data_IF_593339246302
#
_entry.id   IF_593339246302
#
_cell.length_a   1.000
_cell.length_b   1.000
_cell.length_c   1.000
_cell.angle_alpha   90.00
_cell.angle_beta   90.00
_cell.angle_gamma   90.00
#
_symmetry.space_group_name_H-M   'P 1'
#
loop_
_entity.id
_entity.type
_entity.pdbx_description
1 polymer ?
#
# COMPACT_ATOMS: atom_id res chain seq x y z
N UNK A 1 36.65 -21.23 25.83
CA UNK A 1 36.96 -20.07 26.53
C UNK A 1 36.03 -19.03 26.67
N UNK A 2 36.30 -18.23 27.35
CA UNK A 2 34.60 -17.25 27.95
C UNK A 2 35.82 -16.35 27.85
N UNK A 3 35.59 -15.33 26.71
CA UNK A 3 35.75 -14.14 26.26
C UNK A 3 35.54 -13.12 27.50
N UNK A 4 36.56 -12.21 28.13
CA UNK A 4 36.60 -11.22 29.03
C UNK A 4 35.98 -10.13 28.08
N UNK A 5 34.73 -9.83 27.95
CA UNK A 5 33.80 -9.18 27.38
C UNK A 5 34.24 -7.74 27.83
N UNK A 6 34.98 -7.10 28.64
CA UNK A 6 35.40 -6.15 29.04
C UNK A 6 36.33 -5.46 28.20
N UNK A 7 37.82 -6.07 28.28
CA UNK A 7 39.07 -6.56 27.16
C UNK A 7 38.61 -6.25 26.16
N UNK A 8 37.74 -7.12 25.41
CA UNK A 8 37.07 -6.79 23.89
C UNK A 8 36.49 -5.73 23.51
N UNK A 9 35.70 -5.19 24.23
CA UNK A 9 34.63 -4.04 24.12
C UNK A 9 36.10 -2.48 24.16
N UNK A 10 36.83 -2.70 25.22
CA UNK A 10 38.00 -1.81 25.13
C UNK A 10 39.19 -2.06 23.85
N UNK A 11 39.70 -3.10 23.40
CA UNK A 11 40.02 -3.43 22.02
C UNK A 11 38.99 -2.56 21.14
N UNK A 12 37.45 -2.84 20.73
CA UNK A 12 36.93 -2.14 20.22
C UNK A 12 36.75 -0.79 20.06
N UNK A 13 36.83 -0.44 21.46
CA UNK A 13 36.79 0.45 21.31
C UNK A 13 38.06 1.54 21.09
N UNK A 14 39.03 1.11 21.07
CA UNK A 14 40.73 1.44 20.75
C UNK A 14 40.53 1.19 19.25
N UNK A 15 40.16 0.04 18.49
CA UNK A 15 39.92 -0.07 17.38
C UNK A 15 39.05 0.65 16.09
N UNK A 16 37.60 0.87 16.69
CA UNK A 16 36.97 2.39 16.39
C UNK A 16 37.67 3.59 16.78
N UNK A 17 38.24 4.09 17.16
CA UNK A 17 38.85 5.52 17.29
C UNK A 17 40.37 5.06 16.06
N UNK A 18 40.91 4.29 16.00
CA UNK A 18 41.67 3.91 14.99
C UNK A 18 40.60 4.17 13.29
N UNK A 19 39.94 4.06 13.23
CA UNK A 19 38.96 4.99 11.84
C UNK A 19 38.80 6.29 11.79
N UNK A 20 39.28 6.66 10.86
CA UNK A 20 38.81 8.16 10.93
C UNK A 20 38.29 8.64 9.84
N UNK A 21 36.55 8.96 9.72
CA UNK A 21 36.36 9.61 8.61
C UNK A 21 36.45 10.86 7.81
N UNK A 22 36.87 11.44 6.71
CA UNK A 22 36.70 13.12 7.08
C UNK A 22 35.81 13.48 6.09
N UNK A 23 34.99 13.80 6.29
CA UNK A 23 34.09 14.12 5.14
C UNK A 23 34.48 15.14 4.05
N UNK A 24 34.35 14.78 2.83
CA UNK A 24 34.57 15.77 1.54
C UNK A 24 34.33 17.26 1.40
N UNK A 25 34.76 18.09 0.57
CA UNK A 25 34.30 19.55 0.11
C UNK A 25 33.90 19.11 -1.25
N UNK A 26 32.64 18.77 -1.78
CA UNK A 26 32.39 18.68 -3.47
C UNK A 26 32.18 20.26 -4.11
N UNK A 27 32.04 21.23 -3.06
CA UNK A 27 31.97 22.55 -3.44
C UNK A 27 33.86 22.94 -3.95
N UNK A 28 34.61 22.28 -3.52
CA UNK A 28 36.04 22.45 -3.82
C UNK A 28 36.20 21.03 -4.72
N UNK A 29 35.40 19.91 -5.04
CA UNK A 29 35.77 18.67 -5.81
C UNK A 29 36.95 17.70 -5.03
N UNK A 30 36.34 17.72 -3.25
CA UNK A 30 37.38 17.00 -2.56
C UNK A 30 36.03 16.05 -2.49
N UNK A 31 36.54 14.59 -2.29
CA UNK A 31 36.08 13.53 -2.35
C UNK A 31 35.88 13.66 -0.40
N UNK A 32 35.08 12.01 0.07
CA UNK A 32 35.22 11.65 1.28
C UNK A 32 36.70 10.75 1.69
N UNK A 33 36.90 11.01 2.78
CA UNK A 33 37.99 9.80 2.89
C UNK A 33 37.94 9.11 4.04
N UNK A 34 38.20 7.69 4.02
CA UNK A 34 38.40 7.10 5.34
C UNK A 34 40.13 7.06 5.37
N UNK A 35 40.73 6.84 6.72
CA UNK A 35 42.00 6.67 7.64
C UNK A 35 41.84 5.53 8.55
N UNK A 36 42.76 4.57 8.35
CA UNK A 36 42.49 3.52 9.31
C UNK A 36 43.95 3.38 9.69
N UNK A 37 44.20 3.80 11.10
CA UNK A 37 45.56 3.50 11.87
C UNK A 37 45.82 1.93 12.47
N UNK A 38 46.85 1.27 12.09
CA UNK A 38 47.01 -0.23 12.37
C UNK A 38 48.52 -0.09 12.85
N UNK A 39 49.27 -1.40 13.47
CA UNK A 39 50.52 -1.44 14.29
C UNK A 39 51.78 -1.38 12.47
N UNK A 40 51.09 -1.98 11.22
CA UNK A 40 51.89 -1.93 10.50
C UNK A 40 51.54 -2.24 9.24
N UNK A 41 52.17 -1.06 8.12
CA UNK A 41 51.51 -0.50 6.99
C UNK A 41 50.66 -1.85 6.60
N UNK A 42 51.43 -3.10 5.93
CA UNK A 42 50.35 -4.40 5.72
C UNK A 42 49.13 -4.52 5.76
N UNK A 43 48.89 -3.95 7.29
CA UNK A 43 47.88 -4.74 8.41
C UNK A 43 46.94 -2.90 8.04
N UNK A 44 47.22 -2.25 8.02
CA UNK A 44 46.38 -1.54 8.02
C UNK A 44 45.62 -0.58 6.86
N UNK A 45 46.15 -1.17 5.46
CA UNK A 45 46.08 -1.61 4.17
C UNK A 45 44.77 -2.10 3.93
N UNK A 46 44.57 -3.65 4.72
CA UNK A 46 44.69 -4.72 4.91
C UNK A 46 42.98 -4.47 5.28
N UNK A 47 43.31 -4.27 6.68
CA UNK A 47 41.97 -4.12 7.55
C UNK A 47 41.18 -2.68 7.04
N UNK A 48 41.63 -1.86 6.08
CA UNK A 48 40.92 -0.43 5.71
C UNK A 48 40.07 -1.14 4.74
N UNK A 49 40.97 -1.96 3.72
CA UNK A 49 39.46 -2.87 2.41
C UNK A 49 38.43 -3.66 3.33
N UNK A 50 38.99 -4.54 4.40
CA UNK A 50 37.91 -5.17 5.10
C UNK A 50 37.03 -4.63 5.72
N UNK A 51 37.23 -3.04 6.35
CA UNK A 51 36.21 -2.29 6.66
C UNK A 51 35.15 -1.69 5.63
N UNK A 52 36.27 -1.56 4.62
CA UNK A 52 35.38 -0.85 3.61
C UNK A 52 34.27 -1.86 2.87
N UNK A 53 35.13 -3.00 2.88
CA UNK A 53 33.33 -3.58 2.17
C UNK A 53 32.67 -4.80 3.38
N UNK A 54 33.37 -4.32 4.69
CA UNK A 54 32.05 -4.84 5.44
C UNK A 54 30.93 -3.63 6.11
N UNK A 55 31.82 -2.05 6.00
CA UNK A 55 30.72 -1.59 5.91
C UNK A 55 29.69 -1.14 4.63
N UNK A 56 29.82 -1.36 3.57
CA UNK A 56 29.39 -1.32 1.90
C UNK A 56 28.26 -2.37 2.07
N UNK A 57 28.48 -3.86 2.68
CA UNK A 57 27.42 -4.74 2.53
C UNK A 57 26.70 -4.66 3.55
N UNK A 58 27.28 -4.19 5.12
CA UNK A 58 26.13 -3.63 5.64
C UNK A 58 24.95 -2.61 5.26
N UNK A 59 25.75 -1.61 4.87
CA UNK A 59 24.65 -0.72 4.07
C UNK A 59 23.94 -1.72 3.20
N UNK A 60 24.62 -2.15 1.78
CA UNK A 60 23.41 -2.50 1.27
C UNK A 60 22.25 -3.34 1.66
N UNK A 61 22.56 -4.47 3.04
CA UNK A 61 22.06 -5.26 3.57
C UNK A 61 20.98 -4.33 4.19
N UNK A 62 21.32 -3.31 4.65
CA UNK A 62 20.16 -2.23 5.58
C UNK A 62 18.88 -1.67 4.58
N UNK A 63 19.87 -1.29 3.47
CA UNK A 63 18.81 -0.84 2.68
C UNK A 63 17.80 -1.84 1.82
N UNK A 64 18.40 -2.58 1.91
CA UNK A 64 17.52 -3.63 1.11
C UNK A 64 16.52 -4.49 1.90
N UNK A 65 16.97 -4.69 4.07
CA UNK A 65 16.16 -5.08 4.33
C UNK A 65 14.91 -3.97 5.02
N UNK A 66 15.39 -2.47 4.83
CA UNK A 66 14.15 -0.66 4.55
C UNK A 66 13.55 -1.58 3.24
N UNK A 67 14.36 -1.06 2.23
CA UNK A 67 13.07 -1.66 1.10
C UNK A 67 11.98 -2.71 1.27
N UNK A 68 12.48 -3.95 1.69
CA UNK A 68 11.64 -4.94 1.97
C UNK A 68 10.77 -4.92 2.34
N UNK A 69 11.05 -4.15 4.21
CA UNK A 69 9.92 -3.88 4.98
C UNK A 69 9.00 -2.45 4.41
N UNK A 70 9.77 -1.34 3.34
CA UNK A 70 8.89 -0.27 3.04
C UNK A 70 7.79 -1.35 1.91
N UNK A 71 8.53 -2.17 1.13
CA UNK A 71 7.20 -2.55 0.08
C UNK A 71 6.57 -3.38 1.11
N UNK A 72 7.03 -4.34 2.05
CA UNK A 72 5.94 -4.93 3.05
C UNK A 72 4.53 -4.32 3.57
N UNK A 73 4.67 -3.00 4.14
CA UNK A 73 4.11 -1.55 4.94
C UNK A 73 3.57 -1.23 3.38
N UNK A 74 3.92 -1.23 2.78
CA UNK A 74 2.68 -0.84 1.41
C UNK A 74 1.96 -1.31 0.63
N UNK A 75 2.38 -2.74 0.78
CA UNK A 75 1.38 -4.04 0.37
C UNK A 75 -0.18 -4.17 1.07
N UNK A 76 0.54 -4.00 2.68
CA UNK A 76 -0.43 -4.24 3.40
C UNK A 76 -1.17 -3.09 3.65
N UNK A 77 -0.98 -1.87 3.63
CA UNK A 77 -1.47 -0.78 2.95
C UNK A 77 -2.62 -0.64 2.12
N UNK A 78 -2.24 -1.18 0.75
CA UNK A 78 -2.72 -1.20 -0.43
C UNK A 78 -3.84 -1.75 -0.57
N UNK A 79 -3.46 -3.33 0.54
CA UNK A 79 -4.26 -4.70 0.47
C UNK A 79 -5.97 -3.72 1.25
N UNK A 80 -5.55 -3.43 2.49
CA UNK A 80 -6.61 -2.62 3.47
C UNK A 80 -7.11 -1.78 2.42
N UNK A 81 -6.55 -0.70 1.55
CA UNK A 81 -7.52 0.13 1.21
C UNK A 81 -8.17 -0.74 -0.51
N UNK A 82 -7.89 -1.45 -0.99
CA UNK A 82 -8.61 -2.33 -2.09
C UNK A 82 -9.84 -3.16 -1.15
N UNK A 83 -9.94 -3.62 -0.21
CA UNK A 83 -10.48 -4.26 0.94
C UNK A 83 -11.71 -3.23 1.63
N UNK A 84 -11.96 -1.96 1.50
CA UNK A 84 -12.69 -0.89 1.77
C UNK A 84 -13.12 -0.62 0.82
N UNK A 85 -12.30 -0.08 -0.47
CA UNK A 85 -13.31 -0.61 -1.52
C UNK A 85 -14.26 -1.13 -1.88
N UNK A 86 -14.01 -2.28 -1.53
CA UNK A 86 -14.73 -3.08 -2.09
C UNK A 86 -16.28 -3.35 -0.82
N UNK A 87 -15.70 -3.10 0.23
CA UNK A 87 -16.78 -2.98 1.19
C UNK A 87 -17.81 -1.98 1.15
N UNK A 88 -17.31 -0.83 0.70
CA UNK A 88 -18.42 0.47 0.32
C UNK A 88 -18.58 -0.04 -1.40
N UNK A 89 -18.20 -0.47 -2.28
CA UNK A 89 -18.72 -0.73 -3.47
C UNK A 89 -20.22 -1.99 -2.60
N UNK A 90 -19.70 -2.60 -1.91
CA UNK A 90 -21.06 -4.00 -1.75
C UNK A 90 -22.19 -3.19 -1.06
N UNK A 91 -21.85 -2.09 -0.23
CA UNK A 91 -23.09 -1.39 0.78
C UNK A 91 -23.81 -0.80 -0.31
N UNK A 92 -22.75 0.21 -0.99
CA UNK A 92 -24.17 0.76 -1.74
C UNK A 92 -24.75 0.01 -3.16
N UNK A 93 -24.00 -1.20 -3.39
CA UNK A 93 -24.87 -2.31 -3.84
C UNK A 93 -25.91 -2.63 -3.60
N UNK A 94 -25.76 -3.40 -2.53
CA UNK A 94 -26.55 -4.07 -1.29
C UNK A 94 -27.93 -3.02 -0.92
N UNK A 95 -27.51 -1.40 -0.77
CA UNK A 95 -28.53 -0.76 -0.63
C UNK A 95 -29.79 -0.26 -1.83
N UNK A 96 -29.01 -0.35 -3.11
CA UNK A 96 -29.58 -0.07 -4.28
C UNK A 96 -30.62 -1.24 -4.76
N UNK A 97 -29.92 -2.90 -4.28
CA UNK A 97 -30.83 -3.76 -4.86
C UNK A 97 -32.10 -3.68 -3.54
N UNK A 98 -31.95 -3.65 -2.36
CA UNK A 98 -33.10 -3.25 -1.42
C UNK A 98 -33.92 -2.34 -1.88
N UNK A 99 -33.14 -0.91 -2.00
CA UNK A 99 -34.61 0.10 -2.42
C UNK A 99 -35.13 0.13 -4.13
N UNK A 100 -34.66 -1.03 -4.64
CA UNK A 100 -35.56 -1.31 -6.16
C UNK A 100 -36.69 -2.51 -5.74
N UNK A 101 -36.07 -3.61 -4.75
CA UNK A 101 -36.91 -4.86 -4.11
C UNK A 101 -37.93 -4.34 -3.66
N UNK A 102 -37.82 -3.10 -2.97
CA UNK A 102 -39.20 -2.33 -1.67
C UNK A 102 -40.00 -1.64 -3.31
N UNK A 103 -39.54 -0.91 -3.51
CA UNK A 103 -40.05 -0.50 -4.60
C UNK A 103 -40.86 -1.45 -5.58
N UNK A 104 -40.55 -2.32 -6.10
CA UNK A 104 -41.26 -3.35 -7.01
C UNK A 104 -42.19 -4.30 -6.22
N UNK A 105 -41.80 -4.41 -4.92
CA UNK A 105 -42.88 -4.83 -3.67
C UNK A 105 -44.44 -3.82 -3.46
N UNK A 106 -44.15 -2.79 -3.53
CA UNK A 106 -45.13 -1.17 -3.39
C UNK A 106 -45.85 -1.36 -4.75
N UNK A 107 -44.75 -1.33 -6.01
CA UNK A 107 -45.37 -1.15 -7.07
C UNK A 107 -46.57 -2.57 -7.51
N UNK A 108 -46.16 -3.70 -7.04
CA UNK A 108 -46.99 -4.88 -7.10
C UNK A 108 -48.35 -4.60 -6.33
N UNK A 109 -47.97 -4.17 -5.48
CA UNK A 109 -49.18 -4.20 -4.25
C UNK A 109 -50.46 -2.91 -5.05
N UNK A 110 -50.08 -1.92 -5.41
CA UNK A 110 -50.61 -1.03 -6.40
C UNK A 110 -50.64 -1.42 -7.44
N UNK A 111 -50.80 -1.96 -8.20
CA UNK A 111 -51.14 -2.41 -9.70
C UNK A 111 -50.10 -1.76 -10.66
N UNK A 112 -49.15 -1.43 -10.24
CA UNK A 112 -48.50 -0.11 -11.00
C UNK A 112 -47.44 -0.92 -12.26
N UNK A 113 -48.62 -0.63 -13.23
CA UNK A 113 -47.70 -1.69 -14.17
C UNK A 113 -46.86 -0.79 -15.38
N UNK A 114 -47.05 0.45 -15.60
CA UNK A 114 -46.43 1.17 -16.32
C UNK A 114 -45.81 2.61 -15.51
N UNK A 115 -44.70 3.20 -15.86
CA UNK A 115 -44.36 4.54 -15.06
C UNK A 115 -46.00 5.61 -14.70
N UNK A 116 -45.45 5.89 -13.78
CA UNK A 116 -46.77 7.18 -13.36
C UNK A 116 -45.97 8.21 -12.79
N UNK A 117 -44.75 9.07 -13.46
CA UNK A 117 -44.01 9.93 -13.08
C UNK A 117 -43.36 9.96 -14.85
N UNK A 118 -42.91 11.43 -15.22
CA UNK A 118 -42.26 12.18 -16.07
C UNK A 118 -40.55 12.35 -15.53
N UNK A 119 -40.36 11.94 -14.31
CA UNK A 119 -39.22 12.40 -13.30
C UNK A 119 -38.66 10.97 -14.45
N UNK A 120 -37.15 11.98 -14.90
CA UNK A 120 -36.06 10.74 -15.02
C UNK A 120 -35.68 9.83 -14.11
N UNK A 121 -35.63 8.30 -14.38
CA UNK A 121 -35.62 7.69 -13.42
C UNK A 121 -33.93 7.64 -12.63
N UNK A 122 -33.16 8.46 -13.11
CA UNK A 122 -31.65 8.65 -12.45
C UNK A 122 -31.74 9.50 -11.49
N UNK A 123 -33.06 10.34 -11.48
CA UNK A 123 -33.51 11.48 -10.80
C UNK A 123 -34.27 11.57 -9.60
N UNK A 124 -34.93 10.47 -9.79
CA UNK A 124 -36.14 10.04 -8.76
C UNK A 124 -35.48 9.12 -7.32
N UNK A 125 -36.07 9.71 -6.56
CA UNK A 125 -35.70 9.81 -4.97
C UNK A 125 -36.23 8.02 -5.08
N UNK A 126 -35.27 7.61 -4.19
CA UNK A 126 -35.54 5.89 -3.49
C UNK A 126 -37.01 5.77 -3.38
N UNK A 127 -37.77 6.58 -2.40
CA UNK A 127 -39.00 6.56 -1.59
C UNK A 127 -39.99 6.45 -2.98
N UNK A 128 -39.65 6.96 -4.20
CA UNK A 128 -40.38 7.47 -4.97
C UNK A 128 -40.22 6.11 -6.10
N UNK A 129 -39.63 5.36 -6.38
CA UNK A 129 -38.95 4.65 -7.34
C UNK A 129 -39.81 3.75 -7.79
N UNK A 130 -40.89 3.48 -6.83
CA UNK A 130 -42.11 2.72 -7.12
C UNK A 130 -43.18 3.16 -8.37
N UNK A 131 -43.12 4.53 -8.18
CA UNK A 131 -43.45 5.33 -9.77
C UNK A 131 -43.55 4.47 -10.95
N UNK A 132 -42.11 4.29 -11.22
CA UNK A 132 -41.23 3.51 -12.63
C UNK A 132 -42.42 2.35 -13.29
N UNK A 133 -42.81 1.64 -12.34
CA UNK A 133 -43.71 0.32 -12.54
C UNK A 133 -42.79 -0.77 -12.14
N UNK A 134 -43.68 -1.54 -12.35
CA UNK A 134 -43.12 -3.27 -12.29
C UNK A 134 -42.39 -3.56 -13.62
N UNK A 135 -42.52 -3.19 -14.49
CA UNK A 135 -41.55 -3.80 -15.42
C UNK A 135 -39.88 -3.00 -15.47
N UNK A 136 -39.84 -1.74 -15.46
CA UNK A 136 -38.96 -1.57 -15.16
C UNK A 136 -38.04 -1.38 -13.91
N UNK A 137 -38.84 -1.39 -12.84
CA UNK A 137 -38.02 -2.20 -11.41
C UNK A 137 -37.67 -3.35 -11.94
N UNK A 138 -37.87 -4.52 -12.72
CA UNK A 138 -37.43 -5.80 -12.91
C UNK A 138 -36.60 -5.77 -13.49
N UNK A 139 -36.60 -5.15 -14.82
CA UNK A 139 -35.12 -4.80 -15.65
C UNK A 139 -34.05 -4.37 -14.70
N UNK A 140 -34.61 -3.53 -14.20
CA UNK A 140 -33.33 -2.54 -13.14
C UNK A 140 -32.99 -3.56 -11.95
N UNK A 141 -33.63 -4.35 -11.58
CA UNK A 141 -32.92 -5.61 -10.65
C UNK A 141 -32.20 -6.64 -11.44
N UNK A 142 -32.58 -7.23 -12.19
CA UNK A 142 -31.78 -8.15 -13.51
C UNK A 142 -30.82 -7.25 -13.62
N UNK A 143 -30.39 -5.99 -14.29
CA UNK A 143 -29.35 -5.75 -14.99
C UNK A 143 -28.52 -5.45 -13.44
N UNK A 144 -28.49 -4.80 -12.45
CA UNK A 144 -28.49 -4.38 -11.25
C UNK A 144 -27.14 -5.94 -10.85
N UNK A 145 -28.02 -7.07 -11.00
CA UNK A 145 -27.60 -8.50 -10.13
C UNK A 145 -26.64 -8.37 -11.59
N UNK A 146 -27.18 -8.53 -12.60
CA UNK A 146 -26.05 -9.16 -13.49
C UNK A 146 -24.65 -8.15 -13.45
N UNK A 147 -24.84 -7.22 -13.24
CA UNK A 147 -23.22 -5.98 -13.06
C UNK A 147 -22.68 -6.12 -12.14
N UNK A 148 -23.66 -6.98 -10.70
CA UNK A 148 -22.94 -6.35 -9.33
C UNK A 148 -22.47 -5.61 -8.74
N UNK A 149 -21.72 -5.27 -8.02
CA UNK A 149 -21.19 -3.53 -7.43
C UNK A 149 -20.36 -2.91 -8.46
N UNK A 150 -20.52 -1.63 -8.28
CA UNK A 150 -19.86 -1.00 -9.12
C UNK A 150 -18.41 -0.46 -8.82
N UNK A 151 -17.19 -0.88 -8.99
CA UNK A 151 -16.08 0.25 -8.96
C UNK A 151 -15.46 1.27 -9.78
N UNK A 152 -14.63 2.17 -9.01
CA UNK A 152 -13.58 3.03 -9.72
C UNK A 152 -12.61 2.42 -10.15
N UNK A 153 -11.69 3.68 -11.37
CA UNK A 153 -10.78 3.32 -11.73
C UNK A 153 -9.63 2.92 -10.87
N UNK A 154 -9.30 3.51 -9.63
CA UNK A 154 -8.72 3.72 -8.55
C UNK A 154 -8.51 2.54 -7.32
N UNK A 155 -9.60 1.25 -7.76
CA UNK A 155 -9.92 0.42 -7.02
C UNK A 155 -8.75 -0.60 -8.42
N UNK A 156 -9.45 -0.25 -9.85
CA UNK A 156 -9.02 -1.65 -10.61
C UNK A 156 -7.69 -1.62 -10.74
N UNK A 157 -6.78 0.01 -10.48
CA UNK A 157 -5.37 0.07 -10.57
C UNK A 157 -5.02 -0.40 -9.67
N UNK A 158 -5.30 -0.14 -8.22
CA UNK A 158 -4.90 -0.85 -7.17
C UNK A 158 -4.83 -2.62 -6.99
N UNK A 159 -5.60 -2.71 -7.19
CA UNK A 159 -5.82 -3.74 -7.97
C UNK A 159 -5.01 -4.38 -8.27
N UNK A 160 -4.66 -4.11 -9.52
CA UNK A 160 -3.70 -4.54 -10.45
C UNK A 160 -2.08 -4.52 -10.23
N UNK A 161 -1.78 -3.52 -8.90
CA UNK A 161 -0.72 -2.88 -8.63
C UNK A 161 -0.40 -4.25 -7.29
N UNK A 162 -1.56 -4.62 -6.84
CA UNK A 162 -1.55 -6.01 -6.26
C UNK A 162 -1.35 -7.21 -6.64
N UNK A 163 -1.90 -7.69 -7.98
CA UNK A 163 -1.43 -9.23 -8.95
C UNK A 163 -0.30 -8.25 -10.34
N UNK A 164 1.09 -9.26 -9.26
CA UNK A 164 2.41 -8.94 -10.13
C UNK A 164 2.45 -10.06 -11.10
#
# INVERSE_FOLDING_TARGET
MVGNSKADAALLDEMINNIQFIPGDFTRAVNDSVKLIAETAPDANNLLRQYVAFASQRAASHLNDELKGAWAARTIQMKAQVKRQEEVAKAIYDRRMNSIEQALKIAEQHNISRSATDVPAEELPDSEMFLLGRPMLQARLENLQAVGPAFDLDYDQNRAMLTP
#
